data_IF_002451737427
#
_entry.id   IF_002451737427
#
_cell.length_a   1.000
_cell.length_b   1.000
_cell.length_c   1.000
_cell.angle_alpha   90.00
_cell.angle_beta   90.00
_cell.angle_gamma   90.00
#
_symmetry.space_group_name_H-M   'P 1'
#
loop_
_entity.id
_entity.type
_entity.pdbx_description
1 polymer ?
#
# COMPACT_ATOMS: atom_id res chain seq x y z
N UNK A 1 8.15 -6.27 9.22
CA UNK A 1 8.96 -6.82 9.48
C UNK A 1 9.72 -7.92 8.66
N UNK A 2 10.82 -8.26 8.89
CA UNK A 2 11.29 -9.19 7.69
C UNK A 2 10.51 -10.30 7.55
N UNK A 3 10.17 -10.16 6.06
CA UNK A 3 9.16 -11.68 5.25
C UNK A 3 7.49 -11.36 5.47
N UNK A 4 7.33 -9.69 6.09
CA UNK A 4 6.15 -9.78 5.65
C UNK A 4 5.22 -9.01 5.05
N UNK A 5 6.23 -8.27 4.17
CA UNK A 5 5.20 -7.62 2.59
C UNK A 5 4.73 -8.25 2.20
N UNK A 6 4.59 -9.56 1.77
CA UNK A 6 3.55 -10.52 1.00
C UNK A 6 2.08 -10.22 1.40
N UNK A 7 2.58 -10.71 3.08
CA UNK A 7 1.18 -10.44 3.46
C UNK A 7 0.73 -9.34 4.02
N UNK A 8 1.16 -8.68 4.20
CA UNK A 8 0.41 -6.91 3.55
C UNK A 8 0.07 -6.40 2.58
N UNK A 9 0.86 -6.61 1.44
CA UNK A 9 0.28 -6.57 -0.04
C UNK A 9 -0.80 -7.07 -0.04
N UNK A 10 -1.04 -8.40 -0.04
CA UNK A 10 -2.19 -8.54 -0.02
C UNK A 10 -3.20 -8.84 0.37
N UNK A 11 -3.29 -8.24 1.89
CA UNK A 11 -4.09 -7.07 2.14
C UNK A 11 -4.67 -5.94 1.51
N UNK A 12 -4.04 -5.38 1.62
CA UNK A 12 -3.70 -3.92 0.75
C UNK A 12 -4.38 -4.95 -1.20
N UNK A 13 -4.36 -5.46 -1.79
CA UNK A 13 -4.57 -6.22 -3.11
C UNK A 13 -6.15 -6.53 -2.56
N UNK A 14 -6.82 -7.18 -1.61
CA UNK A 14 -8.25 -7.18 -0.89
C UNK A 14 -8.48 -6.70 -0.33
N UNK A 15 -8.38 -4.86 -0.57
CA UNK A 15 -9.31 -4.32 -0.09
C UNK A 15 -10.31 -3.13 -0.94
N UNK A 16 -10.05 -3.64 -2.12
CA UNK A 16 -10.30 -3.51 -3.22
C UNK A 16 -10.42 -1.80 -3.19
N UNK A 17 -9.05 -0.99 -2.90
CA UNK A 17 -8.73 0.46 -2.69
C UNK A 17 -9.05 1.06 -4.63
N UNK A 18 -9.74 2.05 -4.73
CA UNK A 18 -9.58 2.46 -6.08
C UNK A 18 -8.58 3.58 -6.49
N UNK A 19 -8.37 3.81 -5.56
CA UNK A 19 -7.20 4.59 -6.07
C UNK A 19 -5.75 3.89 -6.28
N UNK A 20 -5.71 2.44 -6.19
CA UNK A 20 -4.19 1.74 -5.82
C UNK A 20 -4.84 0.14 -7.36
N UNK A 21 -3.84 0.66 -8.31
CA UNK A 21 -3.39 -0.16 -9.19
C UNK A 21 -3.41 -1.51 -9.13
N UNK A 22 -2.22 -1.70 -7.92
CA UNK A 22 -2.10 -2.98 -7.61
C UNK A 22 -0.64 -2.73 -6.64
N UNK A 23 0.12 -3.75 -6.29
CA UNK A 23 1.60 -3.81 -5.76
C UNK A 23 2.32 -5.00 -5.77
N UNK A 24 3.36 -4.56 -5.49
CA UNK A 24 4.81 -5.22 -5.41
C UNK A 24 5.35 -5.77 -4.09
N UNK A 25 6.10 -6.93 -3.87
CA UNK A 25 6.37 -7.58 -2.50
C UNK A 25 7.38 -7.79 -2.89
N UNK A 26 8.36 -7.06 -1.90
CA UNK A 26 9.59 -8.01 -1.36
C UNK A 26 9.47 -8.57 -0.37
N UNK A 27 10.85 -8.28 0.53
CA UNK A 27 10.99 -9.12 1.92
C UNK A 27 10.14 -8.37 3.06
N UNK A 28 10.49 -7.05 2.85
CA UNK A 28 9.88 -5.92 3.87
C UNK A 28 9.39 -4.27 3.55
N UNK A 29 9.88 -4.47 2.52
CA UNK A 29 9.40 -3.51 1.39
C UNK A 29 8.25 -3.63 0.26
N UNK A 30 7.27 -3.15 0.48
CA UNK A 30 6.33 -2.93 -0.63
C UNK A 30 6.43 -1.57 -1.71
N UNK A 31 6.46 -1.70 -2.88
CA UNK A 31 6.22 -1.25 -3.84
C UNK A 31 4.38 -0.70 -4.35
N UNK A 32 3.19 0.38 -3.95
CA UNK A 32 2.09 0.41 -4.23
C UNK A 32 2.40 1.55 -5.22
N UNK A 33 1.30 1.14 -6.46
CA UNK A 33 1.35 1.75 -7.67
C UNK A 33 -0.07 2.37 -7.87
N UNK A 34 -0.17 3.77 -8.19
CA UNK A 34 -1.38 4.07 -7.63
C UNK A 34 -1.97 4.70 -9.25
N UNK A 35 -3.43 4.55 -9.43
CA UNK A 35 -3.99 4.63 -10.50
C UNK A 35 -4.19 6.39 -11.36
N UNK A 36 -3.98 7.24 -10.22
CA UNK A 36 -3.31 8.69 -10.63
C UNK A 36 -1.91 8.82 -10.60
N UNK A 37 -1.24 9.07 -11.84
CA UNK A 37 -0.07 9.48 -11.66
C UNK A 37 0.75 9.96 -10.63
N UNK A 38 -0.17 11.35 -10.16
CA UNK A 38 0.31 11.92 -8.56
C UNK A 38 -0.36 11.55 -7.37
N UNK A 39 -1.09 10.69 -7.67
CA UNK A 39 -1.71 9.65 -6.22
C UNK A 39 -0.86 9.44 -4.99
N UNK A 40 0.14 9.12 -5.37
CA UNK A 40 1.33 8.79 -4.09
C UNK A 40 1.29 8.88 -2.63
N UNK A 41 1.06 10.40 -3.04
CA UNK A 41 1.07 11.32 -1.50
C UNK A 41 -0.48 10.46 -0.99
N UNK A 42 -1.68 11.16 -1.25
CA UNK A 42 -2.90 11.11 -0.77
C UNK A 42 -2.47 8.87 -0.68
N UNK A 43 -2.15 8.23 -0.94
CA UNK A 43 -2.43 7.08 -0.74
C UNK A 43 -1.56 6.54 0.32
N UNK A 44 -0.52 7.47 0.58
CA UNK A 44 0.83 7.49 1.50
C UNK A 44 -0.44 7.92 2.79
N UNK A 45 -0.82 8.84 2.74
CA UNK A 45 -1.34 9.47 4.18
C UNK A 45 -2.70 8.70 4.18
N UNK A 46 -3.28 8.39 3.48
CA UNK A 46 -4.51 7.22 3.78
C UNK A 46 -3.97 6.11 4.65
N UNK A 47 -2.76 5.40 4.24
CA UNK A 47 -2.37 3.83 5.39
C UNK A 47 -1.56 4.43 6.32
N UNK A 48 -0.99 6.16 6.28
CA UNK A 48 -0.75 6.26 7.92
C UNK A 48 -1.88 6.59 8.76
N UNK A 49 -2.51 7.16 8.47
CA UNK A 49 -4.24 7.18 9.13
C UNK A 49 -4.78 5.84 9.78
N UNK A 50 -4.75 5.11 8.65
CA UNK A 50 -5.11 3.69 8.67
C UNK A 50 -3.82 3.15 10.04
N UNK A 51 -2.80 3.24 9.91
CA UNK A 51 -1.56 2.39 11.36
C UNK A 51 -1.83 4.00 12.05
N UNK A 52 -2.54 4.56 12.60
CA UNK A 52 -2.84 5.33 13.46
C UNK A 52 -1.20 6.32 14.02
N UNK A 53 -0.74 6.20 12.37
CA UNK A 53 0.34 7.59 12.74
C UNK A 53 -0.37 8.74 11.60
N UNK A 54 -0.48 9.86 12.18
CA UNK A 54 -1.07 11.41 11.42
C UNK A 54 0.46 11.78 11.42
#
# INVERSE_FOLDING_TARGET
>A
PPGAAQYLASAIDRSDNPDVLGTIAGDDTILVITLDPNGGEQVAARFLGLAGHE
#
